data_IF_158998202072
#
_entry.id   IF_158998202072
#
_cell.length_a   1.000
_cell.length_b   1.000
_cell.length_c   1.000
_cell.angle_alpha   90.00
_cell.angle_beta   90.00
_cell.angle_gamma   90.00
#
_symmetry.space_group_name_H-M   'P 1'
#
loop_
_entity.id
_entity.type
_entity.pdbx_description
1 polymer ?
#
# COMPACT_ATOMS: atom_id res chain seq x y z
N UNK A 1 -34.32 22.88 14.58
CA UNK A 1 -32.89 22.89 15.19
C UNK A 1 -32.22 21.89 14.36
N UNK A 2 -31.29 21.96 13.52
CA UNK A 2 -30.45 21.05 12.63
C UNK A 2 -29.35 20.83 13.89
N UNK A 3 -29.05 19.67 14.17
CA UNK A 3 -27.56 19.83 15.23
C UNK A 3 -26.37 19.23 13.64
N UNK A 4 -26.20 20.17 13.71
CA UNK A 4 -24.36 19.28 12.72
C UNK A 4 -23.70 18.66 13.76
N UNK A 5 -23.65 17.44 13.25
CA UNK A 5 -22.84 16.70 14.19
C UNK A 5 -21.29 16.88 12.84
N UNK A 6 -20.52 17.71 13.58
CA UNK A 6 -19.56 17.83 13.32
C UNK A 6 -18.27 16.84 13.70
N UNK A 7 -18.12 15.78 12.67
CA UNK A 7 -17.28 14.76 12.93
C UNK A 7 -16.01 15.19 13.04
N UNK A 8 -15.44 14.96 14.18
CA UNK A 8 -13.77 15.25 14.32
C UNK A 8 -13.11 14.33 13.87
N UNK A 9 -11.91 15.34 12.79
CA UNK A 9 -11.27 14.58 12.32
C UNK A 9 -10.20 13.25 12.71
N UNK A 10 -10.65 11.74 12.08
CA UNK A 10 -10.21 10.95 12.53
C UNK A 10 -8.48 11.02 12.59
N UNK A 11 -8.03 11.17 13.70
CA UNK A 11 -6.65 11.64 13.81
C UNK A 11 -6.02 9.72 14.13
N UNK A 12 -5.08 9.32 12.37
CA UNK A 12 -5.14 7.85 12.20
C UNK A 12 -3.86 8.20 12.69
N UNK A 13 -2.85 7.29 13.70
CA UNK A 13 -2.29 6.92 14.57
C UNK A 13 -1.41 6.47 13.41
N UNK A 14 0.31 7.05 13.17
CA UNK A 14 0.67 7.00 12.37
C UNK A 14 1.81 6.37 12.84
N UNK A 15 1.96 4.88 13.38
CA UNK A 15 2.55 3.98 13.87
C UNK A 15 3.65 3.71 13.11
N UNK A 16 4.31 3.31 11.83
CA UNK A 16 5.60 2.93 11.07
C UNK A 16 6.15 4.66 10.98
N UNK A 17 5.96 5.71 11.14
CA UNK A 17 7.33 6.47 11.07
C UNK A 17 8.54 6.07 11.94
N UNK A 18 8.65 5.64 13.19
CA UNK A 18 9.66 5.40 13.81
C UNK A 18 10.59 4.30 13.14
N UNK A 19 10.67 4.01 11.91
CA UNK A 19 11.01 3.04 11.15
C UNK A 19 11.92 3.64 9.91
N UNK A 20 11.92 4.72 9.99
CA UNK A 20 12.94 5.97 9.30
C UNK A 20 13.01 7.11 10.46
N UNK A 21 14.63 7.96 10.03
CA UNK A 21 14.49 9.02 10.98
C UNK A 21 13.55 10.30 10.19
N UNK A 22 13.36 11.33 11.33
CA UNK A 22 12.47 12.22 10.94
C UNK A 22 12.80 12.58 9.74
N UNK A 23 14.35 13.21 9.57
CA UNK A 23 14.71 14.01 8.30
C UNK A 23 14.48 13.22 7.09
N UNK A 24 14.69 11.76 7.29
CA UNK A 24 14.18 10.68 5.80
C UNK A 24 12.33 11.26 5.66
N UNK A 25 11.43 10.75 6.62
CA UNK A 25 10.64 11.29 6.48
C UNK A 25 9.86 12.30 6.07
N UNK A 26 10.28 13.82 6.72
CA UNK A 26 10.05 15.08 6.24
C UNK A 26 10.03 15.03 4.47
N UNK A 27 11.15 14.30 4.18
CA UNK A 27 11.59 14.42 2.65
C UNK A 27 10.97 13.51 1.67
N UNK A 28 10.56 12.22 2.21
CA UNK A 28 9.47 11.22 1.25
C UNK A 28 8.08 11.86 1.51
N UNK A 29 7.34 12.43 2.56
CA UNK A 29 6.04 12.95 2.58
C UNK A 29 6.15 14.53 2.14
N UNK A 30 6.85 14.99 2.05
CA UNK A 30 7.09 16.32 0.91
C UNK A 30 6.97 15.98 -0.57
N UNK A 31 8.05 15.43 -0.77
CA UNK A 31 8.25 14.60 -1.93
C UNK A 31 6.55 13.72 -2.38
N UNK A 32 5.85 13.03 -1.87
CA UNK A 32 4.60 12.79 -1.99
C UNK A 32 3.63 13.79 -2.52
N UNK A 33 3.54 14.65 -1.65
CA UNK A 33 2.93 15.80 -1.14
C UNK A 33 2.84 16.47 -2.47
N UNK A 34 3.77 16.68 -2.83
CA UNK A 34 4.31 17.49 -4.09
C UNK A 34 4.32 17.03 -5.67
N UNK A 35 4.32 15.81 -6.08
CA UNK A 35 4.84 15.14 -6.77
C UNK A 35 2.98 14.46 -7.62
N UNK A 36 2.11 14.08 -6.29
CA UNK A 36 0.83 13.89 -6.32
C UNK A 36 0.09 14.91 -6.20
N UNK A 37 0.01 16.55 -5.93
CA UNK A 37 -0.70 17.27 -5.74
C UNK A 37 -1.66 17.03 -4.74
N UNK A 38 -1.18 15.97 -3.67
CA UNK A 38 -2.03 15.93 -2.00
C UNK A 38 -1.84 16.83 -1.10
N UNK A 39 -2.49 16.82 -0.06
CA UNK A 39 -2.58 17.44 1.29
C UNK A 39 -1.47 16.39 2.08
N UNK A 40 -0.59 17.50 2.91
CA UNK A 40 0.25 16.46 3.41
C UNK A 40 -0.08 15.72 4.56
N UNK A 41 -1.49 15.89 5.15
CA UNK A 41 -1.96 14.52 6.01
C UNK A 41 -2.03 12.93 5.56
N UNK A 42 -2.67 13.60 3.89
CA UNK A 42 -2.86 12.32 3.25
C UNK A 42 -1.61 11.68 2.60
N UNK A 43 -0.43 12.07 2.20
CA UNK A 43 0.74 11.82 2.09
C UNK A 43 1.43 11.33 3.30
N UNK A 44 1.48 11.28 4.78
CA UNK A 44 1.60 11.28 5.97
C UNK A 44 1.11 9.97 5.93
N UNK A 45 0.02 9.62 6.18
CA UNK A 45 -0.71 8.41 6.19
C UNK A 45 -0.22 7.56 4.81
N UNK A 46 -0.03 7.73 3.53
CA UNK A 46 0.69 7.11 2.72
C UNK A 46 2.05 6.35 2.97
N UNK A 47 2.96 7.31 3.82
CA UNK A 47 4.08 6.84 3.99
C UNK A 47 4.63 6.01 4.86
N UNK A 48 3.54 6.35 5.95
CA UNK A 48 2.90 5.09 7.31
C UNK A 48 3.05 4.01 6.64
N UNK A 49 1.60 3.68 6.03
CA UNK A 49 0.99 2.27 5.65
C UNK A 49 2.58 1.70 4.66
N UNK A 50 3.01 2.72 3.51
CA UNK A 50 4.49 1.76 2.64
C UNK A 50 5.07 1.59 3.86
N UNK A 51 5.61 2.04 4.78
CA UNK A 51 6.19 1.47 5.21
C UNK A 51 5.99 0.27 6.54
N UNK A 52 4.74 0.13 6.45
CA UNK A 52 3.91 -0.59 7.69
C UNK A 52 3.97 -2.01 6.46
N UNK A 53 3.92 -1.83 5.34
CA UNK A 53 3.89 -2.40 3.97
C UNK A 53 5.24 -3.61 3.46
N UNK A 54 6.15 -2.71 3.97
CA UNK A 54 7.53 -3.04 3.99
C UNK A 54 8.45 -3.88 4.92
N UNK A 55 7.44 -3.27 5.92
CA UNK A 55 7.81 -4.50 7.03
C UNK A 55 6.94 -5.60 7.14
N UNK A 56 5.86 -6.06 6.63
CA UNK A 56 5.68 -6.94 6.39
C UNK A 56 6.21 -8.00 5.47
N UNK A 57 6.89 -7.71 4.48
CA UNK A 57 7.46 -8.17 3.55
C UNK A 57 8.98 -8.90 4.45
N UNK A 58 9.55 -7.74 4.83
CA UNK A 58 10.50 -8.11 5.49
C UNK A 58 10.64 -9.54 6.92
N UNK A 59 9.65 -9.42 7.71
CA UNK A 59 8.68 -10.40 8.32
C UNK A 59 8.45 -11.66 8.00
N UNK A 60 8.25 -11.83 6.22
CA UNK A 60 7.90 -13.15 5.29
C UNK A 60 8.12 -12.74 4.47
N UNK A 61 9.34 -13.34 4.17
CA UNK A 61 9.82 -13.57 3.09
C UNK A 61 10.04 -14.30 2.18
N UNK A 62 9.21 -15.55 1.93
CA UNK A 62 8.73 -16.37 1.25
C UNK A 62 7.13 -15.87 0.90
N UNK A 63 7.00 -14.95 1.11
CA UNK A 63 5.25 -14.49 0.89
C UNK A 63 5.74 -13.36 -0.10
N UNK A 64 4.67 -13.26 -0.90
CA UNK A 64 4.50 -12.14 -1.79
C UNK A 64 3.19 -11.45 -1.45
N UNK A 65 3.21 -10.04 -1.34
CA UNK A 65 2.12 -9.28 -1.09
C UNK A 65 1.88 -8.11 -1.94
N UNK A 66 0.46 -7.73 -2.42
CA UNK A 66 -0.02 -6.66 -3.54
C UNK A 66 0.05 -5.34 -2.56
N UNK A 67 0.47 -4.07 -2.74
CA UNK A 67 0.79 -3.00 -2.15
C UNK A 67 -0.78 -2.28 -2.71
N UNK A 68 -1.68 -1.41 -1.87
CA UNK A 68 -2.92 -0.77 -2.53
C UNK A 68 -1.96 0.12 -3.54
N UNK A 69 -2.99 0.83 -4.15
CA UNK A 69 -2.59 2.11 -5.28
C UNK A 69 -1.85 2.99 -4.54
N UNK A 70 -2.62 3.43 -3.51
CA UNK A 70 -2.03 4.26 -2.45
C UNK A 70 -0.80 3.58 -2.05
N UNK A 71 -0.47 2.58 -1.46
CA UNK A 71 0.70 2.26 -0.70
C UNK A 71 1.79 2.01 -1.70
N UNK A 72 1.66 2.12 -3.15
CA UNK A 72 2.42 1.77 -4.12
C UNK A 72 3.24 3.14 -4.60
N UNK A 73 2.28 4.62 -4.61
CA UNK A 73 2.47 5.66 -4.67
C UNK A 73 3.89 6.08 -3.34
N UNK A 74 3.55 5.33 -2.16
CA UNK A 74 4.72 5.68 -0.87
C UNK A 74 5.74 4.83 -1.54
N UNK A 75 5.68 3.75 -2.08
CA UNK A 75 6.93 2.90 -2.09
C UNK A 75 7.65 3.32 -3.40
N UNK A 76 7.09 3.90 -4.38
CA UNK A 76 7.56 4.67 -5.57
C UNK A 76 8.33 5.63 -5.48
N UNK A 77 7.63 6.34 -4.18
CA UNK A 77 8.70 7.99 -3.75
C UNK A 77 9.71 7.36 -2.88
N UNK A 78 9.83 6.12 -2.12
CA UNK A 78 11.16 5.76 -1.32
C UNK A 78 11.93 5.13 -2.35
N UNK A 79 11.35 4.80 -3.38
CA UNK A 79 12.84 3.42 -4.57
C UNK A 79 13.32 5.09 -5.05
N UNK A 80 12.58 5.90 -5.48
CA UNK A 80 13.44 7.36 -5.49
C UNK A 80 14.09 7.78 -4.43
N UNK A 81 14.13 8.39 -4.07
CA UNK A 81 15.45 7.94 -2.79
C UNK A 81 16.25 6.49 -2.41
N UNK A 82 16.95 6.46 -3.59
CA UNK A 82 17.75 5.06 -3.28
C UNK A 82 18.90 4.54 -2.20
N UNK A 83 19.45 5.69 -1.87
CA UNK A 83 20.40 5.34 -0.79
C UNK A 83 19.59 5.34 0.53
N UNK A 84 18.49 6.28 0.61
CA UNK A 84 17.75 6.16 1.99
C UNK A 84 16.83 4.84 2.01
N UNK A 85 16.67 4.17 0.99
CA UNK A 85 15.51 2.90 0.80
C UNK A 85 16.60 1.98 1.26
N UNK A 86 17.93 2.23 0.47
CA UNK A 86 18.89 0.96 0.28
C UNK A 86 19.08 0.42 1.64
N UNK A 87 19.38 1.58 2.55
CA UNK A 87 20.00 1.73 3.47
C UNK A 87 18.57 1.18 5.27
N UNK A 88 17.19 1.27 4.38
CA UNK A 88 16.39 0.54 5.17
C UNK A 88 16.01 -0.46 5.04
N UNK A 89 16.05 -1.00 4.01
CA UNK A 89 16.11 -2.39 3.59
C UNK A 89 17.09 -3.34 3.98
N UNK A 90 18.16 -2.52 4.40
CA UNK A 90 19.51 -3.59 4.84
C UNK A 90 19.23 -3.97 6.02
N UNK A 91 18.00 -2.69 6.64
CA UNK A 91 17.89 -2.88 8.07
C UNK A 91 16.42 -3.71 8.89
N UNK A 92 15.95 -3.68 7.81
CA UNK A 92 14.79 -4.46 8.51
C UNK A 92 14.75 -5.72 8.27
N UNK A 93 15.17 -6.08 6.52
CA UNK A 93 15.56 -7.07 6.04
C UNK A 93 16.72 -7.52 5.55
N UNK A 94 17.72 -7.31 5.66
CA UNK A 94 18.89 -7.58 5.80
C UNK A 94 19.42 -7.60 4.21
N UNK A 95 18.47 -7.55 3.64
CA UNK A 95 18.53 -7.40 1.77
C UNK A 95 17.52 -6.62 1.53
N UNK A 96 17.53 -6.20 -0.27
CA UNK A 96 17.05 -5.34 -0.61
C UNK A 96 15.47 -6.00 -1.41
N UNK A 97 14.49 -4.96 -1.05
CA UNK A 97 13.38 -5.44 -1.06
C UNK A 97 12.89 -5.01 -2.64
N UNK A 98 12.62 -5.48 -3.40
CA UNK A 98 12.63 -5.46 -4.82
C UNK A 98 10.92 -4.88 -5.60
N UNK A 99 10.82 -4.09 -5.83
CA UNK A 99 9.50 -3.47 -6.66
C UNK A 99 9.24 -4.20 -8.32
N UNK A 100 8.84 -5.23 -8.52
CA UNK A 100 8.22 -5.68 -9.52
C UNK A 100 6.98 -5.54 -9.66
N UNK A 101 6.51 -4.73 -10.93
CA UNK A 101 5.04 -4.93 -10.95
C UNK A 101 4.67 -5.87 -11.95
N UNK A 102 5.69 -6.69 -12.40
CA UNK A 102 4.98 -8.02 -13.29
C UNK A 102 4.27 -8.84 -12.26
N UNK A 103 5.18 -8.56 -11.10
CA UNK A 103 5.15 -9.90 -10.25
C UNK A 103 3.55 -10.01 -9.94
N UNK A 104 3.03 -8.16 -9.47
CA UNK A 104 1.64 -8.18 -8.97
C UNK A 104 0.56 -8.92 -9.71
N UNK A 105 0.38 -9.35 -11.16
CA UNK A 105 -0.80 -9.54 -11.73
C UNK A 105 -0.56 -11.61 -11.27
N UNK A 106 0.69 -12.01 -11.40
CA UNK A 106 0.66 -13.37 -10.73
C UNK A 106 0.28 -14.04 -9.32
N UNK A 107 0.66 -12.72 -8.58
CA UNK A 107 0.09 -12.78 -7.09
C UNK A 107 -1.06 -12.47 -6.86
N UNK A 108 -1.94 -11.83 -7.15
CA UNK A 108 -3.52 -10.99 -7.06
C UNK A 108 -3.86 -12.63 -8.02
N UNK A 109 -4.22 -13.14 -8.71
CA UNK A 109 -4.21 -14.27 -9.02
C UNK A 109 -4.54 -15.40 -7.98
N UNK A 110 -2.89 -15.71 -7.71
CA UNK A 110 -2.98 -16.51 -6.59
C UNK A 110 -3.18 -16.55 -5.00
N UNK A 111 -3.24 -15.12 -4.52
CA UNK A 111 -2.87 -14.82 -3.06
C UNK A 111 -4.24 -14.23 -2.72
N UNK A 112 -5.25 -13.61 -3.49
CA UNK A 112 -6.26 -12.80 -3.15
C UNK A 112 -5.94 -10.94 -2.84
N UNK A 113 -4.71 -10.86 -3.36
CA UNK A 113 -4.13 -9.48 -3.79
C UNK A 113 -4.02 -8.69 -2.20
N UNK A 114 -4.81 -7.45 -2.51
CA UNK A 114 -4.47 -6.31 -1.47
C UNK A 114 -5.41 -6.78 -0.28
N UNK A 115 -6.53 -7.51 -0.44
CA UNK A 115 -6.95 -8.40 0.96
C UNK A 115 -6.74 -8.95 1.64
N UNK A 116 -5.57 -9.97 0.96
CA UNK A 116 -4.77 -10.87 1.72
C UNK A 116 -3.68 -9.84 2.73
N UNK A 117 -3.06 -9.09 1.76
CA UNK A 117 -2.24 -8.19 2.44
C UNK A 117 -2.98 -7.35 3.52
N UNK A 118 -3.97 -7.07 3.66
CA UNK A 118 -4.73 -6.46 4.91
C UNK A 118 -4.54 -7.30 5.78
N UNK A 119 -5.06 -8.58 5.60
CA UNK A 119 -5.21 -9.57 6.50
C UNK A 119 -3.84 -10.19 7.32
N UNK A 120 -2.72 -10.23 6.68
CA UNK A 120 -1.32 -9.96 7.46
C UNK A 120 -0.54 -9.00 7.80
N UNK A 121 -1.14 -7.96 7.30
CA UNK A 121 -0.79 -6.56 8.46
C UNK A 121 -1.54 -7.00 9.39
N UNK A 122 -2.52 -6.98 9.21
CA UNK A 122 -3.41 -7.20 10.94
C UNK A 122 -2.67 -8.52 11.81
N UNK A 123 -2.51 -9.65 11.55
CA UNK A 123 -2.14 -10.85 11.74
C UNK A 123 -0.66 -10.52 12.39
N UNK A 124 0.18 -9.63 12.13
CA UNK A 124 1.61 -9.20 12.10
C UNK A 124 1.49 -7.78 13.13
N UNK A 125 0.26 -7.46 13.71
CA UNK A 125 0.32 -6.00 14.70
C UNK A 125 0.28 -5.26 13.98
N UNK A 126 0.28 -5.07 12.49
CA UNK A 126 0.51 -3.58 11.34
C UNK A 126 -0.48 -3.10 11.68
N UNK A 127 -0.55 -2.09 11.84
CA UNK A 127 -1.57 -1.30 11.78
C UNK A 127 -2.36 -0.57 10.62
N UNK A 128 -3.45 -0.84 10.09
CA UNK A 128 -4.44 -0.44 8.41
C UNK A 128 -4.95 0.61 9.16
N UNK A 129 -4.83 1.38 7.77
CA UNK A 129 -5.64 2.20 7.52
C UNK A 129 -6.37 1.82 6.17
N UNK A 130 -7.49 1.52 6.35
CA UNK A 130 -8.67 0.93 5.90
C UNK A 130 -8.91 1.89 4.50
N UNK A 131 -9.00 2.89 4.23
CA UNK A 131 -8.98 3.78 3.65
C UNK A 131 -8.08 4.10 2.58
N UNK A 132 -6.66 3.57 2.97
CA UNK A 132 -6.14 3.94 2.05
C UNK A 132 -5.85 2.44 1.24
N UNK A 133 -6.52 1.42 1.92
CA UNK A 133 -6.23 0.16 1.22
C UNK A 133 -7.72 -0.30 0.82
N UNK A 134 -8.18 0.21 0.85
CA UNK A 134 -10.20 -0.22 0.53
C UNK A 134 -10.56 0.87 -0.62
N UNK A 135 -9.95 2.08 -0.69
CA UNK A 135 -10.20 3.11 -1.80
C UNK A 135 -9.93 2.78 -3.46
N UNK A 136 -10.09 1.91 -3.95
CA UNK A 136 -9.69 1.17 -4.90
C UNK A 136 -8.26 0.11 -5.03
N UNK A 137 -9.54 -1.04 -5.07
CA UNK A 137 -8.77 -2.36 -5.37
C UNK A 137 -8.23 -2.45 -6.62
N UNK A 138 -7.93 -1.84 -7.40
CA UNK A 138 -7.74 -2.22 -8.89
C UNK A 138 -6.23 -1.87 -8.45
N UNK A 139 -5.68 -3.30 -8.55
CA UNK A 139 -4.25 -3.05 -9.24
C UNK A 139 -4.20 -3.21 -10.95
N UNK A 140 -4.28 -1.82 -11.29
CA UNK A 140 -4.27 -1.31 -12.48
C UNK A 140 -2.47 -1.06 -12.57
N UNK A 141 -2.25 -2.37 -13.61
CA UNK A 141 -0.87 -1.86 -14.40
C UNK A 141 -1.26 -1.41 -15.35
N UNK A 142 -0.27 -0.67 -15.64
CA UNK A 142 -0.47 0.84 -16.69
C UNK A 142 -0.52 -0.17 -17.83
N UNK A 143 -2.02 0.20 -18.62
CA UNK A 143 -2.27 -0.59 -19.11
C UNK A 143 -3.53 -0.98 -19.72
N UNK A 144 -4.88 -0.08 -20.50
CA UNK A 144 -5.69 -0.26 -20.59
C UNK A 144 -6.39 -1.50 -20.66
N UNK A 145 -7.01 -1.86 -19.30
CA UNK A 145 -8.20 -2.80 -18.74
C UNK A 145 -8.67 -3.07 -17.63
N UNK A 146 -9.80 -2.39 -17.20
CA UNK A 146 -10.55 -2.40 -16.58
C UNK A 146 -10.96 -4.14 -15.86
N UNK A 147 -10.56 -4.14 -14.49
CA UNK A 147 -10.53 -5.34 -13.93
C UNK A 147 -11.51 -5.29 -13.26
N UNK A 148 -12.56 -4.79 -13.72
CA UNK A 148 -14.10 -5.29 -13.19
C UNK A 148 -14.24 -6.78 -12.58
N UNK A 149 -14.11 -6.64 -11.60
CA UNK A 149 -14.32 -8.66 -10.61
C UNK A 149 -15.55 -8.43 -10.31
N UNK A 150 -16.54 -8.01 -10.83
CA UNK A 150 -17.83 -8.54 -11.02
C UNK A 150 -18.25 -9.28 -12.74
N UNK A 151 -17.56 -10.12 -12.79
CA UNK A 151 -18.61 -11.57 -14.03
C UNK A 151 -18.63 -12.36 -13.22
N UNK A 152 -19.36 -12.93 -11.98
CA UNK A 152 -19.86 -13.91 -11.66
C UNK A 152 -20.05 -15.04 -12.51
N UNK A 153 -19.06 -16.23 -12.86
CA UNK A 153 -19.75 -17.21 -13.62
C UNK A 153 -21.10 -17.86 -13.56
N UNK A 154 -21.85 -17.07 -15.06
CA UNK A 154 -23.19 -18.34 -14.65
C UNK A 154 -23.20 -18.75 -16.07
N UNK A 155 -22.30 -20.25 -16.34
CA UNK A 155 -22.88 -20.30 -17.51
C UNK A 155 -23.59 -21.80 -16.90
N UNK A 156 -24.75 -21.54 -17.39
CA UNK A 156 -25.82 -22.41 -18.18
C UNK A 156 -25.35 -22.80 -19.66
N UNK A 157 -24.73 -24.37 -19.97
CA UNK A 157 -25.19 -25.11 -21.11
C UNK A 157 -26.08 -25.49 -22.07
N UNK A 158 -25.99 -25.11 -22.91
CA UNK A 158 -26.79 -26.24 -23.88
C UNK A 158 -26.58 -26.40 -25.45
N UNK A 159 -26.09 -26.89 -26.23
CA UNK A 159 -26.13 -27.96 -26.72
C UNK A 159 -26.77 -28.06 -28.21
N UNK A 160 -25.90 -28.22 -29.21
CA UNK A 160 -26.16 -29.22 -30.85
C UNK A 160 -25.03 -29.32 -31.00
#
# INVERSE_FOLDING_TARGET
MTTIISEAPVCVELTNKSLISDQVWERLVSYIAKEKDMERPIAERIMDQTLGFLKLIALSPSRTFCPSKMVDIGWHAFLMHTREYFEFCERVNGQYIHHDPTEVLVVVARTGGVTETVRAMKANSITVDEMLWTALGDCDGDGDGSCDASSACGGEGEGC
#
